data_IF_632481416823
#
_entry.id   IF_632481416823
#
_cell.length_a   1.000
_cell.length_b   1.000
_cell.length_c   1.000
_cell.angle_alpha   90.00
_cell.angle_beta   90.00
_cell.angle_gamma   90.00
#
_symmetry.space_group_name_H-M   'P 1'
#
loop_
_entity.id
_entity.type
_entity.pdbx_description
1 polymer ?
#
# COMPACT_ATOMS: atom_id res chain seq x y z
N UNK A 1 -12.97 -26.24 11.33
CA UNK A 1 -11.44 -26.85 11.31
C UNK A 1 -10.62 -25.81 11.36
N UNK A 2 -9.52 -26.23 12.06
CA UNK A 2 -9.10 -25.77 13.00
C UNK A 2 -7.87 -24.75 11.92
N UNK A 3 -6.80 -23.89 12.24
CA UNK A 3 -5.82 -22.94 11.80
C UNK A 3 -4.63 -24.09 11.48
N UNK A 4 -4.31 -24.23 10.77
CA UNK A 4 -2.66 -25.23 10.12
C UNK A 4 -1.90 -23.99 10.09
N UNK A 5 -0.55 -24.27 10.39
CA UNK A 5 0.51 -23.35 10.52
C UNK A 5 0.92 -23.69 8.92
N UNK A 6 1.00 -22.36 8.34
CA UNK A 6 1.43 -21.85 6.91
C UNK A 6 2.96 -21.95 6.90
N UNK A 7 3.86 -22.65 5.86
CA UNK A 7 5.21 -21.66 5.71
C UNK A 7 5.14 -20.50 4.70
N UNK A 8 6.08 -19.44 4.95
CA UNK A 8 6.23 -18.34 4.38
C UNK A 8 6.38 -18.21 3.02
N UNK A 9 5.83 -18.68 2.19
CA UNK A 9 5.93 -19.08 0.86
C UNK A 9 5.27 -18.71 -0.37
N UNK A 10 4.76 -18.59 -1.59
CA UNK A 10 3.73 -18.48 -2.46
C UNK A 10 2.76 -19.68 -2.20
N UNK A 11 1.82 -19.50 -2.25
CA UNK A 11 0.44 -20.81 -2.49
C UNK A 11 0.28 -21.34 -3.66
N UNK A 12 0.64 -22.16 -3.78
CA UNK A 12 0.91 -22.74 -5.07
C UNK A 12 -0.95 -22.89 -5.87
N UNK A 13 -1.46 -23.30 -5.15
CA UNK A 13 -2.77 -23.37 -5.44
C UNK A 13 -3.77 -22.38 -5.45
N UNK A 14 -4.29 -21.85 -6.92
CA UNK A 14 -4.85 -20.71 -7.03
C UNK A 14 -6.02 -20.36 -5.97
N UNK A 15 -7.13 -21.03 -5.57
CA UNK A 15 -8.16 -21.50 -4.72
C UNK A 15 -7.50 -20.62 -3.40
N UNK A 16 -7.07 -21.66 -3.10
CA UNK A 16 -6.41 -21.68 -1.55
C UNK A 16 -5.73 -19.99 -1.59
N UNK A 17 -4.62 -19.69 -2.43
CA UNK A 17 -3.91 -18.19 -2.41
C UNK A 17 -4.87 -17.22 -2.80
N UNK A 18 -6.11 -17.03 -3.23
CA UNK A 18 -7.14 -15.99 -3.65
C UNK A 18 -7.89 -16.37 -2.14
N UNK A 19 -8.50 -17.42 -1.41
CA UNK A 19 -9.29 -17.52 0.19
C UNK A 19 -8.12 -16.58 1.26
N UNK A 20 -6.93 -17.14 1.28
CA UNK A 20 -6.07 -16.73 1.97
C UNK A 20 -5.64 -15.20 1.75
N UNK A 21 -5.72 -14.62 0.12
CA UNK A 21 -5.53 -13.16 0.39
C UNK A 21 -6.90 -12.39 0.41
N UNK A 22 -7.95 -12.80 0.55
CA UNK A 22 -8.70 -12.19 0.86
C UNK A 22 -8.95 -11.96 1.98
N UNK A 23 -8.30 -13.03 3.16
CA UNK A 23 -8.45 -12.90 4.74
C UNK A 23 -7.27 -12.17 5.30
N UNK A 24 -5.86 -12.60 4.28
CA UNK A 24 -5.10 -11.72 5.13
C UNK A 24 -4.70 -10.67 4.42
N UNK A 25 -5.40 -9.75 3.69
CA UNK A 25 -5.69 -8.21 3.00
C UNK A 25 -6.48 -7.56 4.29
N UNK A 26 -7.96 -8.11 4.52
CA UNK A 26 -8.92 -7.88 5.49
C UNK A 26 -7.97 -7.75 7.02
N UNK A 27 -7.35 -8.88 7.30
CA UNK A 27 -6.47 -8.66 9.02
C UNK A 27 -5.63 -7.38 8.47
N UNK A 28 -4.92 -6.93 7.63
CA UNK A 28 -3.96 -6.05 7.49
C UNK A 28 -4.25 -5.53 7.57
N UNK A 29 -5.64 -4.84 6.61
CA UNK A 29 -6.15 -3.37 6.68
C UNK A 29 -7.01 -3.13 8.09
N UNK A 30 -7.32 -3.94 8.77
CA UNK A 30 -8.02 -3.91 10.47
C UNK A 30 -6.60 -3.56 10.62
N UNK A 31 -5.67 -4.00 10.75
CA UNK A 31 -4.42 -3.52 12.03
C UNK A 31 -4.05 -2.49 11.41
N UNK A 32 -3.97 -2.08 10.33
CA UNK A 32 -3.60 -1.00 9.86
C UNK A 32 -4.17 0.25 10.61
N UNK A 33 -5.53 0.35 10.35
CA UNK A 33 -6.91 1.17 10.44
C UNK A 33 -6.87 1.07 12.37
N UNK A 34 -6.35 -0.09 13.14
CA UNK A 34 -6.30 -0.11 14.73
C UNK A 34 -4.99 0.92 14.85
N UNK A 35 -4.16 0.67 14.33
CA UNK A 35 -2.94 1.49 14.43
C UNK A 35 -2.71 2.68 14.03
N UNK A 36 -3.44 2.85 13.05
CA UNK A 36 -3.77 5.03 12.88
C UNK A 36 -4.72 5.63 14.09
N UNK A 37 -5.63 4.64 14.15
CA UNK A 37 -6.18 5.10 15.35
C UNK A 37 -5.81 5.48 16.58
N UNK A 38 -5.32 4.03 17.24
CA UNK A 38 -4.57 4.47 18.33
C UNK A 38 -3.51 4.93 18.78
N UNK A 39 -2.78 5.44 18.26
CA UNK A 39 -1.51 5.77 18.30
C UNK A 39 -1.46 7.31 17.08
N UNK A 40 -2.85 8.19 16.29
CA UNK A 40 -2.54 8.74 15.83
C UNK A 40 -1.94 8.94 14.61
N UNK A 41 -1.45 8.02 13.89
CA UNK A 41 -0.34 7.63 12.94
C UNK A 41 -1.20 7.42 11.78
N UNK A 42 -0.13 8.66 10.63
CA UNK A 42 -0.51 8.87 9.53
C UNK A 42 -0.21 7.43 8.41
N UNK A 43 -1.05 6.83 7.82
CA UNK A 43 -0.64 5.93 6.71
C UNK A 43 -1.22 5.69 5.61
N UNK A 44 -0.79 4.80 4.62
CA UNK A 44 -1.26 4.69 3.60
C UNK A 44 -0.65 3.14 2.97
N UNK A 45 -1.53 2.33 2.46
CA UNK A 45 -0.88 0.68 2.14
C UNK A 45 -2.27 0.70 1.30
N UNK A 46 -1.32 0.37 0.05
CA UNK A 46 -1.62 -0.13 -1.58
C UNK A 46 -1.61 -1.32 -1.63
N UNK A 47 -2.14 -2.54 -2.20
CA UNK A 47 -2.12 -4.17 -2.61
C UNK A 47 -2.81 -3.96 -3.86
N UNK A 48 -2.14 -4.54 -4.77
CA UNK A 48 -2.29 -5.53 -5.68
C UNK A 48 -2.36 -6.82 -5.72
N UNK A 49 -3.76 -7.71 -6.43
CA UNK A 49 -3.67 -8.84 -6.45
C UNK A 49 -3.07 -9.33 -7.51
N UNK A 50 -2.93 -10.83 -7.93
CA UNK A 50 -2.56 -10.93 -8.55
C UNK A 50 -3.33 -11.00 -10.13
N UNK A 51 -4.03 -10.27 -9.98
CA UNK A 51 -5.41 -9.97 -11.06
C UNK A 51 -5.35 -8.64 -11.43
N UNK A 52 -4.60 -8.19 -10.84
CA UNK A 52 -4.42 -6.39 -11.28
C UNK A 52 -5.15 -5.76 -10.58
N UNK A 53 -6.07 -6.33 -9.72
CA UNK A 53 -7.15 -5.29 -8.73
C UNK A 53 -6.41 -4.53 -8.20
N UNK A 54 -6.11 -3.14 -7.78
CA UNK A 54 -6.13 -2.16 -6.61
C UNK A 54 -7.21 -2.74 -5.35
N UNK A 55 -6.43 -2.29 -3.98
CA UNK A 55 -7.35 -2.43 -3.23
C UNK A 55 -6.24 -1.46 -2.21
N UNK A 56 -6.81 -0.34 -1.39
CA UNK A 56 -6.18 0.85 -0.71
C UNK A 56 -6.95 1.25 0.58
N UNK A 57 -6.31 1.53 1.29
CA UNK A 57 -6.38 2.24 2.74
C UNK A 57 -5.77 3.61 2.76
N UNK A 58 -5.95 4.47 3.10
CA UNK A 58 -5.16 5.73 3.27
C UNK A 58 -6.22 6.05 4.57
N UNK A 59 -5.31 7.03 6.00
CA UNK A 59 -6.70 7.06 7.00
C UNK A 59 -5.97 8.38 7.15
N UNK A 60 -6.88 9.87 7.00
CA UNK A 60 -6.96 11.45 7.43
C UNK A 60 -6.39 11.90 6.19
N UNK A 61 -5.73 11.52 5.18
CA UNK A 61 -5.14 12.52 4.85
C UNK A 61 -5.31 11.53 3.06
N UNK A 62 -5.25 12.27 2.12
CA UNK A 62 -5.42 12.07 1.01
C UNK A 62 -4.25 11.02 0.60
N UNK A 63 -3.59 9.94 -0.24
CA UNK A 63 -2.60 9.45 -0.79
C UNK A 63 -1.95 9.90 -1.41
N UNK A 64 -2.06 11.14 -1.99
CA UNK A 64 -1.09 12.19 -2.41
C UNK A 64 -0.48 12.68 -1.13
N UNK A 65 -1.14 13.00 0.03
CA UNK A 65 -0.51 14.01 1.01
C UNK A 65 0.34 12.50 1.58
N UNK A 66 0.07 11.35 2.14
CA UNK A 66 0.88 10.89 2.59
C UNK A 66 2.22 10.65 1.49
N UNK A 67 2.08 10.52 0.54
CA UNK A 67 3.38 10.30 -0.58
C UNK A 67 4.03 11.97 -0.79
N UNK A 68 3.40 12.70 -0.49
CA UNK A 68 4.14 14.15 -0.50
C UNK A 68 4.56 14.32 0.73
N UNK A 69 4.42 13.94 1.87
CA UNK A 69 4.82 13.96 3.49
C UNK A 69 6.43 12.76 2.90
N UNK A 70 6.34 12.10 2.46
CA UNK A 70 7.04 10.93 2.27
C UNK A 70 8.29 11.52 1.37
N UNK A 71 8.41 12.32 0.45
CA UNK A 71 9.08 13.26 0.10
C UNK A 71 9.86 14.35 0.43
N UNK A 72 9.15 15.41 1.22
CA UNK A 72 9.52 16.20 1.44
C UNK A 72 10.29 15.26 3.27
N UNK A 73 9.98 14.39 3.49
CA UNK A 73 11.03 13.48 4.42
C UNK A 73 12.44 13.66 3.80
N UNK A 74 12.48 12.72 2.54
CA UNK A 74 13.49 12.35 1.61
C UNK A 74 14.32 13.59 1.10
N UNK A 75 13.37 15.04 0.83
CA UNK A 75 14.60 16.02 0.64
C UNK A 75 14.84 16.43 1.81
N UNK A 76 14.60 16.05 3.15
CA UNK A 76 15.26 17.01 4.07
C UNK A 76 16.40 15.84 4.88
N UNK A 77 16.60 14.61 4.17
CA UNK A 77 17.94 14.06 4.38
C UNK A 77 18.47 13.56 2.95
N UNK A 78 19.95 14.26 3.33
CA UNK A 78 20.88 15.02 1.79
C UNK A 78 21.05 13.89 1.04
N UNK A 79 20.29 12.56 0.95
CA UNK A 79 21.15 11.73 -0.35
C UNK A 79 20.34 11.96 -1.29
N UNK A 80 21.05 11.92 -2.69
CA UNK A 80 20.88 12.37 -4.23
C UNK A 80 19.80 11.32 -4.59
N UNK A 81 18.55 11.81 -4.58
CA UNK A 81 17.58 11.32 -4.69
C UNK A 81 16.90 11.76 -6.55
N UNK A 82 17.76 12.65 -7.14
CA UNK A 82 16.87 13.63 -7.95
C UNK A 82 16.01 12.23 -9.03
N UNK A 83 17.24 11.15 -8.65
CA UNK A 83 16.95 9.90 -9.72
C UNK A 83 15.41 9.34 -9.15
N UNK A 84 15.28 9.27 -8.68
CA UNK A 84 13.92 9.05 -7.72
C UNK A 84 12.31 9.81 -8.15
N UNK A 85 12.75 11.19 -7.72
CA UNK A 85 12.07 11.71 -8.28
C UNK A 85 11.55 12.35 -9.23
N UNK A 86 12.42 12.38 -10.74
CA UNK A 86 12.58 12.02 -11.60
C UNK A 86 11.45 11.21 -12.19
N UNK A 87 11.72 9.33 -11.86
CA UNK A 87 11.00 8.31 -12.32
C UNK A 87 9.37 8.57 -11.95
N UNK A 88 9.34 8.69 -10.48
CA UNK A 88 8.34 8.72 -9.77
C UNK A 88 7.27 10.05 -10.00
N UNK A 89 7.92 11.48 -10.66
CA UNK A 89 7.17 12.59 -10.94
C UNK A 89 6.35 11.84 -12.66
N UNK A 90 7.43 11.26 -13.85
CA UNK A 90 6.42 10.84 -14.79
C UNK A 90 5.81 9.17 -14.35
N UNK A 91 5.63 8.71 -13.12
CA UNK A 91 4.51 7.70 -13.01
C UNK A 91 2.87 8.92 -12.22
N UNK A 92 3.61 10.28 -11.98
CA UNK A 92 2.50 10.81 -11.30
C UNK A 92 1.93 11.96 -12.68
N UNK A 93 2.56 11.62 -13.48
CA UNK A 93 2.04 12.43 -14.66
C UNK A 93 1.52 11.17 -15.84
N UNK A 94 1.39 10.00 -15.20
CA UNK A 94 0.68 9.35 -15.92
C UNK A 94 -1.01 9.66 -15.50
N UNK A 95 -1.65 9.38 -16.35
CA UNK A 95 -3.07 9.54 -16.76
C UNK A 95 -3.71 8.22 -15.49
N UNK A 96 -2.87 7.00 -15.73
CA UNK A 96 -3.50 6.10 -14.58
C UNK A 96 -3.33 6.26 -13.06
N UNK A 97 -2.28 7.06 -12.75
CA UNK A 97 -2.24 6.91 -11.52
C UNK A 97 -2.41 8.16 -11.38
N UNK A 98 -2.91 9.57 -11.75
CA UNK A 98 -3.83 10.43 -11.35
C UNK A 98 -5.35 10.07 -11.04
N UNK A 99 -5.82 9.17 -12.21
CA UNK A 99 -7.33 8.11 -11.69
C UNK A 99 -7.19 7.60 -10.48
N UNK A 100 -5.76 6.87 -9.99
CA UNK A 100 -6.08 6.32 -8.62
C UNK A 100 -6.24 7.05 -7.63
N UNK A 101 -5.41 8.20 -7.83
CA UNK A 101 -5.09 9.61 -6.24
C UNK A 101 -6.52 10.23 -6.21
N UNK A 102 -7.04 10.40 -7.09
CA UNK A 102 -8.33 11.34 -7.32
C UNK A 102 -9.51 10.26 -6.82
N UNK A 103 -9.24 9.02 -6.38
CA UNK A 103 -10.73 8.42 -6.46
C UNK A 103 -11.09 8.42 -4.44
#
# INVERSE_FOLDING_TARGET
MGKKKLEIKRIENKSNRQITFSKRRKGLMKKARELSILCDAKLALLIFSSTGKLYELCNGDSLAEVVQRYWDNLGASGTDTKGLRFEIADIWSDEAFSQLVQR
#
